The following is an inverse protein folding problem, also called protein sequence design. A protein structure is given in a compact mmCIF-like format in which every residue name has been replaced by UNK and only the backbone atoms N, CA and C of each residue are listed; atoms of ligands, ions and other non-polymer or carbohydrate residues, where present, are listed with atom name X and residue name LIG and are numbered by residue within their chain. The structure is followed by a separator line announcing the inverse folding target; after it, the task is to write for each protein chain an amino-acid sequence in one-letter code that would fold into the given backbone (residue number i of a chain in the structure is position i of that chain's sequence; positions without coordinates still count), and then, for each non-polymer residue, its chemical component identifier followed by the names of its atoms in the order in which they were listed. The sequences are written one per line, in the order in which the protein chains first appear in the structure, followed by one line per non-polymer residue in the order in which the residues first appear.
data_IF_026857301127
#
_entry.id   IF_026857301127
#
_cell.length_a   1.000
_cell.length_b   1.000
_cell.length_c   1.000
_cell.angle_alpha   90.00
_cell.angle_beta   90.00
_cell.angle_gamma   90.00
#
_symmetry.space_group_name_H-M   'P 1'
#
loop_
_entity.id
_entity.type
_entity.pdbx_description
1 polymer ?
#
# COMPACT_ATOMS: atom_id res chain seq x y z
N UNK A 1 -6.70 -29.55 -16.35
CA UNK A 1 -5.55 -29.26 -16.59
C UNK A 1 -5.07 -28.22 -15.31
N UNK A 2 -3.82 -29.04 -14.85
CA UNK A 2 -2.83 -27.91 -13.73
C UNK A 2 -2.69 -26.72 -14.54
N UNK A 3 -3.19 -25.35 -13.94
CA UNK A 3 -2.58 -24.23 -15.11
C UNK A 3 -0.52 -24.47 -14.70
N UNK A 4 -0.19 -23.26 -15.88
CA UNK A 4 1.73 -23.06 -15.65
C UNK A 4 1.07 -22.53 -14.06
N UNK A 5 2.53 -22.66 -13.11
CA UNK A 5 2.95 -21.39 -11.91
C UNK A 5 2.82 -20.19 -12.88
N UNK A 6 2.39 -18.97 -11.65
CA UNK A 6 3.07 -17.52 -12.14
C UNK A 6 4.42 -17.35 -11.33
N UNK A 7 5.56 -17.13 -11.96
CA UNK A 7 6.58 -16.94 -11.92
C UNK A 7 7.24 -15.33 -11.41
N UNK A 8 7.49 -15.16 -9.99
CA UNK A 8 7.62 -14.10 -9.44
C UNK A 8 9.47 -14.11 -9.89
N UNK A 9 9.74 -12.51 -10.13
CA UNK A 9 11.29 -12.15 -9.92
C UNK A 9 11.14 -10.93 -8.48
N UNK A 10 12.16 -11.03 -7.79
CA UNK A 10 12.21 -9.65 -6.96
C UNK A 10 13.84 -8.81 -7.05
N UNK A 11 12.98 -7.39 -7.44
CA UNK A 11 14.36 -6.09 -7.65
C UNK A 11 13.73 -5.41 -5.86
N UNK A 12 15.46 -5.83 -5.31
CA UNK A 12 15.42 -5.08 -3.87
C UNK A 12 15.30 -6.29 -2.98
N UNK A 13 16.39 -6.52 -2.43
CA UNK A 13 16.99 -7.79 -1.32
C UNK A 13 16.46 -7.05 0.19
N UNK A 14 15.66 -6.41 0.16
CA UNK A 14 15.13 -5.46 1.46
C UNK A 14 14.57 -6.69 2.38
N UNK A 15 14.00 -6.11 4.02
CA UNK A 15 13.61 -7.00 5.07
C UNK A 15 11.74 -7.04 4.00
N UNK A 16 11.31 -6.36 3.39
CA UNK A 16 9.91 -6.55 2.87
C UNK A 16 9.93 -7.23 1.73
N UNK A 17 11.26 -7.89 0.54
CA UNK A 17 10.92 -9.06 0.18
C UNK A 17 11.07 -9.93 0.60
N UNK A 18 11.48 -10.86 1.87
CA UNK A 18 11.20 -11.47 2.70
C UNK A 18 10.26 -11.65 3.18
N UNK A 19 8.52 -10.59 3.07
CA UNK A 19 7.56 -11.63 3.63
C UNK A 19 7.15 -11.59 2.42
N UNK A 20 7.46 -10.97 1.07
CA UNK A 20 6.62 -11.28 -0.05
C UNK A 20 6.89 -12.91 -0.77
N UNK A 21 8.52 -13.17 -0.26
CA UNK A 21 8.96 -14.21 -0.47
C UNK A 21 8.09 -15.38 -0.27
N UNK A 22 7.91 -15.10 1.40
CA UNK A 22 7.56 -15.95 2.24
C UNK A 22 5.84 -16.11 1.44
N UNK A 23 4.82 -15.34 1.47
CA UNK A 23 3.82 -15.17 0.85
C UNK A 23 4.04 -15.79 -0.46
N UNK A 24 4.83 -15.41 -1.65
CA UNK A 24 4.79 -16.60 -2.67
C UNK A 24 5.13 -18.09 -2.92
N UNK A 25 5.35 -18.53 -1.07
CA UNK A 25 5.77 -19.79 -1.45
C UNK A 25 4.48 -20.37 -1.07
N UNK A 26 4.00 -19.21 0.30
CA UNK A 26 2.73 -20.30 0.34
C UNK A 26 1.20 -20.24 -0.43
N UNK A 27 1.48 -19.15 -1.55
CA UNK A 27 0.11 -19.55 -3.02
C UNK A 27 0.92 -20.60 -3.76
N UNK A 28 0.06 -21.94 -3.66
CA UNK A 28 0.46 -22.88 -4.44
C UNK A 28 0.25 -22.76 -5.95
N UNK A 29 -0.19 -21.53 -6.56
CA UNK A 29 -0.13 -21.09 -7.93
C UNK A 29 0.91 -20.67 -8.12
N UNK A 30 2.09 -20.06 -7.51
CA UNK A 30 3.16 -18.96 -7.72
C UNK A 30 4.25 -20.07 -7.33
N UNK A 31 5.51 -19.32 -8.08
CA UNK A 31 6.86 -19.87 -8.10
C UNK A 31 8.13 -18.70 -7.60
N UNK A 32 8.52 -18.87 -6.89
CA UNK A 32 9.78 -17.40 -6.75
C UNK A 32 10.76 -18.03 -7.29
N UNK A 33 11.30 -17.36 -8.57
CA UNK A 33 12.37 -17.82 -9.20
C UNK A 33 13.92 -17.29 -9.06
N UNK A 34 13.89 -15.60 -8.69
CA UNK A 34 15.02 -15.46 -8.91
C UNK A 34 15.16 -13.66 -7.95
N UNK A 35 15.94 -13.37 -7.56
CA UNK A 35 16.19 -11.93 -6.68
C UNK A 35 17.29 -11.36 -7.12
N UNK A 36 17.25 -9.72 -7.48
CA UNK A 36 18.40 -9.07 -7.53
C UNK A 36 18.80 -7.75 -6.93
N UNK A 37 19.51 -7.40 -6.31
CA UNK A 37 20.17 -6.19 -5.83
C UNK A 37 21.37 -5.49 -6.09
N UNK A 38 21.05 -4.32 -6.10
CA UNK A 38 22.15 -3.21 -6.31
C UNK A 38 23.26 -3.18 -4.97
N UNK A 39 22.92 -3.69 -3.92
CA UNK A 39 23.88 -3.80 -2.92
C UNK A 39 24.25 -5.03 -2.79
N UNK A 40 26.11 -5.27 -3.02
CA UNK A 40 26.44 -6.18 -2.96
C UNK A 40 26.47 -7.27 -2.21
N UNK A 41 25.91 -8.36 -2.20
CA UNK A 41 25.88 -9.56 -1.67
C UNK A 41 24.75 -9.76 -1.02
N UNK A 42 23.87 -8.31 -1.08
CA UNK A 42 22.59 -9.11 -0.72
C UNK A 42 22.10 -9.73 -1.33
N UNK A 43 21.89 -10.07 -2.98
CA UNK A 43 20.96 -11.17 -3.54
C UNK A 43 21.43 -12.69 -3.14
N UNK A 44 22.79 -12.54 -3.09
CA UNK A 44 23.12 -13.98 -2.85
C UNK A 44 22.71 -14.35 -1.16
N UNK A 45 22.95 -13.26 -0.55
CA UNK A 45 22.15 -13.67 1.34
C UNK A 45 20.38 -14.21 0.81
N UNK A 46 20.20 -13.30 0.70
CA UNK A 46 18.76 -13.49 0.93
C UNK A 46 18.08 -14.66 -0.73
N UNK A 47 19.25 -14.95 -1.33
CA UNK A 47 18.76 -16.20 -2.43
C UNK A 47 19.17 -17.30 -1.50
N UNK A 48 20.18 -17.71 -0.91
CA UNK A 48 20.30 -18.40 -0.07
C UNK A 48 19.41 -18.79 0.92
N UNK A 49 19.46 -17.67 1.77
CA UNK A 49 18.12 -18.03 2.99
C UNK A 49 16.73 -18.58 2.40
N UNK A 50 16.08 -18.26 1.22
CA UNK A 50 15.12 -18.32 0.54
C UNK A 50 15.05 -19.90 -0.31
N UNK A 51 16.40 -19.89 -0.76
CA UNK A 51 16.29 -20.95 -1.53
C UNK A 51 16.21 -20.83 -3.21
N UNK A 52 16.40 -20.17 -3.73
CA UNK A 52 16.13 -19.42 -5.19
C UNK A 52 17.35 -19.29 -5.58
N UNK A 53 17.20 -18.98 -7.29
CA UNK A 53 18.51 -18.41 -7.93
C UNK A 53 18.38 -16.74 -7.04
N UNK A 54 20.03 -15.97 -7.42
CA UNK A 54 20.30 -14.85 -7.49
C UNK A 54 20.85 -14.04 -8.58
N UNK A 55 20.13 -12.71 -9.59
CA UNK A 55 20.80 -12.55 -10.44
C UNK A 55 21.66 -11.12 -10.10
N UNK A 56 22.79 -11.17 -11.03
CA UNK A 56 23.58 -10.07 -10.81
C UNK A 56 23.51 -8.88 -10.70
N UNK A 57 22.35 -8.27 -11.55
CA UNK A 57 21.88 -7.10 -12.43
C UNK A 57 20.53 -6.96 -11.90
N UNK A 58 19.50 -5.87 -12.40
CA UNK A 58 18.23 -5.73 -12.26
C UNK A 58 17.91 -5.89 -13.69
N UNK A 59 18.91 -5.73 -14.54
CA UNK A 59 18.50 -6.22 -16.20
C UNK A 59 18.77 -7.46 -16.52
N UNK A 60 19.80 -8.25 -15.79
CA UNK A 60 19.85 -9.57 -15.97
C UNK A 60 18.69 -10.43 -15.50
N UNK A 61 17.93 -10.02 -14.78
CA UNK A 61 16.69 -10.19 -13.76
C UNK A 61 15.10 -9.90 -14.93
N UNK A 62 15.08 -8.77 -15.68
CA UNK A 62 13.85 -8.15 -16.71
C UNK A 62 14.58 -9.62 -17.47
N UNK A 63 15.52 -9.39 -17.90
CA UNK A 63 16.28 -10.24 -19.44
C UNK A 63 15.61 -11.47 -19.33
N UNK A 64 15.12 -12.23 -17.94
CA UNK A 64 14.89 -14.05 -18.07
C UNK A 64 14.03 -14.21 -18.38
N UNK A 65 13.59 -15.14 -19.24
CA UNK A 65 12.21 -15.93 -20.02
C UNK A 65 11.33 -16.50 -18.99
N UNK A 66 12.18 -17.12 -17.93
CA UNK A 66 11.33 -17.76 -16.91
C UNK A 66 10.72 -16.96 -15.58
N UNK A 67 10.51 -15.68 -16.02
CA UNK A 67 10.00 -14.52 -15.35
C UNK A 67 8.79 -14.33 -16.24
N UNK A 68 7.66 -13.96 -15.29
CA UNK A 68 6.19 -13.29 -15.56
C UNK A 68 5.64 -12.49 -15.08
N UNK A 69 6.31 -12.26 -13.43
CA UNK A 69 5.80 -10.75 -12.58
C UNK A 69 6.99 -10.37 -11.80
N UNK A 70 7.28 -9.40 -11.85
CA UNK A 70 8.56 -8.78 -10.75
C UNK A 70 7.97 -7.60 -9.95
N UNK A 71 8.32 -8.33 -8.70
CA UNK A 71 8.02 -7.68 -7.47
C UNK A 71 9.19 -6.46 -7.04
N UNK A 72 9.14 -4.87 -7.09
CA UNK A 72 9.70 -3.49 -6.65
C UNK A 72 9.46 -3.53 -5.36
N UNK A 73 10.80 -4.14 -4.74
CA UNK A 73 10.77 -4.14 -3.44
C UNK A 73 12.23 -3.12 -2.79
N UNK A 74 12.26 -2.18 -3.78
CA UNK A 74 13.45 -0.92 -3.85
C UNK A 74 13.01 -0.18 -2.50
N UNK A 75 13.16 0.86 -2.55
CA UNK A 75 13.44 2.65 -1.97
C UNK A 75 12.53 3.45 -2.96
N UNK A 76 11.99 4.38 -2.32
CA UNK A 76 10.76 5.22 -3.41
C UNK A 76 11.39 5.67 -4.20
N UNK A 77 12.09 6.16 -4.39
CA UNK A 77 12.94 6.95 -5.60
C UNK A 77 13.36 6.03 -6.69
N UNK A 78 13.57 5.11 -6.49
CA UNK A 78 13.40 4.06 -7.44
C UNK A 78 12.65 3.20 -8.38
N UNK A 79 11.34 3.40 -7.30
CA UNK A 79 9.97 2.84 -7.82
C UNK A 79 9.66 2.53 -9.35
N UNK A 80 10.12 3.82 -9.59
CA UNK A 80 9.58 4.38 -11.08
C UNK A 80 10.46 3.88 -12.12
N UNK A 81 12.08 3.97 -12.30
CA UNK A 81 13.11 3.45 -12.66
C UNK A 81 13.18 1.53 -13.16
N UNK A 82 12.78 1.32 -12.16
CA UNK A 82 12.68 -0.32 -12.11
C UNK A 82 11.51 -0.72 -12.71
N UNK A 83 10.13 -0.24 -12.35
CA UNK A 83 9.02 -0.57 -13.36
C UNK A 83 9.11 -0.55 -14.91
N UNK A 84 10.09 1.09 -15.25
CA UNK A 84 9.77 1.34 -16.65
C UNK A 84 10.95 0.44 -16.74
N UNK A 85 12.27 -0.10 -16.45
CA UNK A 85 12.81 -1.19 -16.51
C UNK A 85 12.15 -2.78 -17.01
N UNK A 86 11.41 -2.81 -16.09
CA UNK A 86 10.73 -4.06 -16.13
C UNK A 86 9.50 -4.35 -17.42
N UNK A 87 8.66 -3.25 -17.08
CA UNK A 87 7.53 -2.93 -17.89
C UNK A 87 8.08 -2.97 -19.54
N UNK A 88 9.53 -2.48 -19.84
CA UNK A 88 10.13 -2.76 -21.07
C UNK A 88 10.64 -3.59 -21.37
N UNK A 89 10.86 -4.71 -20.96
CA UNK A 89 11.27 -6.38 -20.67
C UNK A 89 10.08 -7.04 -20.72
N UNK A 90 9.05 -6.73 -21.29
CA UNK A 90 7.79 -7.28 -21.06
C UNK A 90 7.40 -8.00 -19.79
N UNK A 91 7.86 -7.58 -18.61
CA UNK A 91 7.31 -8.34 -17.21
C UNK A 91 5.92 -7.49 -16.48
N UNK A 92 4.52 -7.89 -16.20
CA UNK A 92 3.83 -7.49 -15.51
C UNK A 92 4.72 -7.14 -14.18
N UNK A 93 4.11 -6.38 -13.29
CA UNK A 93 4.87 -5.64 -12.46
C UNK A 93 3.52 -5.10 -11.07
N UNK A 94 4.40 -5.84 -9.97
CA UNK A 94 4.25 -5.49 -8.53
C UNK A 94 4.84 -4.33 -7.90
N UNK A 95 4.49 -3.38 -7.43
CA UNK A 95 4.99 -2.00 -6.85
C UNK A 95 4.56 -1.96 -5.37
N UNK A 96 5.78 -1.70 -4.52
CA UNK A 96 5.85 -1.58 -3.28
C UNK A 96 4.98 0.02 -2.94
N UNK A 97 4.58 -0.06 -1.99
CA UNK A 97 3.69 1.62 -1.52
C UNK A 97 4.79 2.63 -0.68
N UNK A 98 4.83 3.75 -1.10
CA UNK A 98 4.15 4.53 -2.12
C UNK A 98 4.87 3.84 -3.64
N UNK A 99 3.49 4.10 -4.61
CA UNK A 99 3.58 3.41 -6.15
C UNK A 99 4.58 4.35 -6.66
N UNK A 100 4.94 5.65 -6.48
CA UNK A 100 5.57 6.37 -7.06
C UNK A 100 6.15 7.45 -6.06
N UNK A 101 6.99 8.22 -6.26
CA UNK A 101 7.33 9.33 -5.53
C UNK A 101 6.27 10.86 -5.72
N UNK A 102 5.63 10.60 -6.50
CA UNK A 102 4.70 11.78 -7.21
C UNK A 102 3.64 10.82 -8.63
N UNK A 103 2.68 12.19 -8.63
CA UNK A 103 1.49 11.67 -9.46
C UNK A 103 2.19 11.75 -11.13
N UNK A 104 3.04 12.05 -11.39
CA UNK A 104 3.60 12.50 -12.38
C UNK A 104 3.82 10.91 -13.30
N UNK A 105 5.32 10.22 -12.10
CA UNK A 105 5.45 9.03 -12.02
C UNK A 105 4.56 8.07 -12.27
N UNK A 106 3.09 8.19 -11.18
CA UNK A 106 2.81 6.83 -11.22
C UNK A 106 1.73 6.85 -12.64
N UNK A 107 1.23 8.41 -12.91
CA UNK A 107 0.57 8.41 -14.90
C UNK A 107 1.27 7.71 -15.73
N UNK A 108 2.74 8.04 -15.62
CA UNK A 108 3.44 7.93 -16.94
C UNK A 108 3.59 6.25 -16.61
N UNK A 109 3.80 5.78 -15.97
CA UNK A 109 3.73 3.95 -15.11
C UNK A 109 2.65 3.59 -16.08
N UNK A 110 1.19 3.94 -15.64
CA UNK A 110 0.07 2.74 -15.72
C UNK A 110 -0.37 3.38 -17.33
N UNK A 111 0.34 4.67 -18.22
CA UNK A 111 0.03 4.41 -19.40
C UNK A 111 1.11 3.79 -19.85
N UNK A 112 2.18 3.60 -19.65
CA UNK A 112 3.05 2.44 -19.98
C UNK A 112 2.75 0.80 -19.63
N UNK A 113 2.32 0.57 -18.63
CA UNK A 113 1.97 -0.67 -18.90
C UNK A 113 0.59 -1.04 -19.82
N UNK A 114 -0.53 0.30 -19.70
CA UNK A 114 -1.75 0.15 -20.64
C UNK A 114 -1.25 -0.14 -21.96
N UNK A 115 -0.30 0.72 -22.81
CA UNK A 115 -0.14 0.59 -24.07
C UNK A 115 0.86 -0.91 -24.32
N UNK A 116 1.71 -1.30 -23.11
CA UNK A 116 2.46 -2.59 -23.48
C UNK A 116 1.51 -4.37 -23.36
N UNK A 117 0.28 -4.06 -22.29
CA UNK A 117 -0.71 -4.47 -22.50
C UNK A 117 -0.32 -5.33 -21.37
N UNK A 118 0.49 -4.70 -20.01
CA UNK A 118 1.17 -5.64 -19.10
C UNK A 118 0.35 -5.23 -17.94
N UNK A 119 0.43 -6.16 -17.11
CA UNK A 119 -0.10 -6.21 -15.40
C UNK A 119 0.70 -4.92 -14.92
N UNK A 120 -0.31 -4.13 -14.09
CA UNK A 120 0.60 -3.26 -12.80
C UNK A 120 -0.19 -3.16 -12.19
N UNK A 121 0.43 -3.12 -10.37
CA UNK A 121 -0.63 -3.27 -9.03
C UNK A 121 0.58 -2.29 -8.54
N UNK A 122 -0.16 -1.14 -7.37
CA UNK A 122 0.40 -1.11 -6.40
C UNK A 122 0.44 -1.99 -5.03
N UNK A 123 0.91 -2.46 -4.05
CA UNK A 123 1.08 -3.44 -3.38
C UNK A 123 0.69 -2.75 -1.79
N UNK A 124 -0.82 -2.40 -1.79
CA UNK A 124 -1.25 -1.63 -0.63
C UNK A 124 -2.23 -2.78 0.07
N UNK A 125 -1.47 -4.05 0.33
CA UNK A 125 -1.88 -5.06 0.72
C UNK A 125 -2.90 -4.88 1.61
N UNK A 126 -3.05 -4.56 2.59
CA UNK A 126 -4.28 -3.93 3.33
C UNK A 126 -5.83 -4.01 2.90
N UNK A 127 -5.32 -3.49 1.88
CA UNK A 127 -6.94 -3.68 0.84
C UNK A 127 -7.18 -4.78 0.39
N UNK A 128 -6.74 -6.29 0.53
CA UNK A 128 -6.97 -7.72 0.72
C UNK A 128 -6.88 -8.11 1.59
N UNK A 129 -6.91 -7.65 2.78
CA UNK A 129 -7.07 -8.14 4.30
C UNK A 129 -8.93 -8.88 3.99
N UNK A 130 -9.21 -9.84 4.59
CA UNK A 130 -10.54 -10.02 4.87
C UNK A 130 -11.48 -9.41 5.85
N UNK A 131 -10.61 -8.92 6.60
CA UNK A 131 -11.38 -8.02 7.52
C UNK A 131 -11.41 -6.25 7.01
N UNK A 132 -10.85 -6.27 5.93
CA UNK A 132 -11.13 -4.96 5.05
C UNK A 132 -12.11 -5.05 3.98
N UNK A 133 -11.96 -6.45 3.17
CA UNK A 133 -13.83 -6.73 2.42
C UNK A 133 -14.79 -6.38 3.33
N UNK A 134 -14.82 -6.91 4.83
CA UNK A 134 -15.78 -7.37 5.08
C UNK A 134 -16.27 -6.08 5.86
N UNK A 135 -14.80 -5.57 6.26
CA UNK A 135 -15.76 -3.87 6.86
C UNK A 135 -16.35 -3.15 5.69
N UNK A 136 -15.85 -3.03 4.26
CA UNK A 136 -16.14 -2.61 3.10
C UNK A 136 -17.66 -3.16 3.04
N UNK A 137 -17.69 -4.20 2.73
CA UNK A 137 -19.48 -4.85 2.85
C UNK A 137 -20.35 -4.20 3.80
N UNK A 138 -19.79 -4.45 5.15
CA UNK A 138 -20.61 -3.57 6.34
C UNK A 138 -21.18 -2.11 6.36
N UNK A 139 -20.06 -1.42 5.55
CA UNK A 139 -20.62 -0.33 5.27
C UNK A 139 -21.13 0.13 4.16
N UNK A 140 -21.09 -0.81 2.99
CA UNK A 140 -22.13 -0.54 1.83
C UNK A 140 -23.21 -0.82 2.22
N UNK A 141 -23.58 -1.97 3.17
CA UNK A 141 -24.80 -2.30 3.38
C UNK A 141 -25.53 -1.72 4.93
N UNK A 142 -24.85 -0.47 4.80
CA UNK A 142 -25.61 0.64 5.99
C UNK A 142 -25.53 -0.06 7.54
N UNK A 143 -24.60 -0.88 8.07
CA UNK A 143 -24.10 -1.38 8.99
C UNK A 143 -24.31 -0.44 9.94
N UNK A 144 -23.90 0.94 10.34
CA UNK A 144 -24.31 2.10 10.95
C UNK A 144 -24.34 3.21 10.46
N UNK A 145 -25.50 3.05 9.09
CA UNK A 145 -26.04 4.22 8.14
C UNK A 145 -25.35 4.93 7.60
N UNK A 146 -25.57 6.09 7.21
CA UNK A 146 -24.27 6.36 6.46
C UNK A 146 -23.26 7.71 7.28
N UNK A 147 -22.10 6.72 7.05
CA UNK A 147 -21.01 6.98 7.11
C UNK A 147 -20.63 8.96 7.02
N UNK A 148 -20.32 9.42 8.18
CA UNK A 148 -20.23 11.34 8.66
C UNK A 148 -18.89 11.42 8.66
N UNK A 149 -17.72 10.34 9.49
CA UNK A 149 -16.76 10.79 9.65
C UNK A 149 -15.73 9.66 9.92
N UNK A 150 -14.96 9.64 9.39
CA UNK A 150 -13.60 8.79 9.90
C UNK A 150 -12.43 9.66 11.09
N UNK A 151 -11.80 9.07 11.45
CA UNK A 151 -10.61 9.33 12.50
C UNK A 151 -9.95 8.23 12.61
N UNK A 152 -8.43 8.63 12.21
CA UNK A 152 -7.46 7.31 12.17
C UNK A 152 -6.03 8.10 12.64
N UNK A 153 -5.22 6.96 13.68
CA UNK A 153 -4.12 7.34 14.12
C UNK A 153 -3.37 6.25 13.47
N UNK A 154 -2.14 6.57 12.90
CA UNK A 154 -0.84 5.76 12.70
C UNK A 154 0.36 6.07 12.79
N UNK A 155 0.50 6.10 14.15
CA UNK A 155 2.34 6.04 14.42
C UNK A 155 3.06 5.47 15.48
N UNK A 156 4.75 5.60 15.03
CA UNK A 156 5.45 4.90 16.02
C UNK A 156 6.48 5.50 16.07
N UNK A 157 7.15 5.08 16.48
CA UNK A 157 8.92 5.45 16.86
C UNK A 157 9.79 4.90 15.80
N UNK A 158 10.39 5.46 14.81
CA UNK A 158 10.80 4.89 13.75
C UNK A 158 12.39 4.00 14.45
N UNK A 159 12.47 3.23 14.38
CA UNK A 159 13.65 2.26 15.07
C UNK A 159 15.01 2.64 14.44
N UNK A 160 15.68 3.27 14.78
CA UNK A 160 17.31 3.64 14.60
C UNK A 160 17.77 2.97 13.74
N UNK A 161 17.89 1.87 13.31
CA UNK A 161 18.13 1.59 12.38
C UNK A 161 17.78 1.59 10.73
N UNK A 162 16.43 2.08 10.76
CA UNK A 162 15.76 2.16 9.92
C UNK A 162 15.48 4.13 9.60
N UNK A 163 15.66 4.73 11.05
CA UNK A 163 15.49 6.11 10.65
C UNK A 163 15.83 7.09 9.40
N UNK A 164 17.26 6.74 9.57
CA UNK A 164 18.26 7.04 8.57
C UNK A 164 17.73 7.07 7.22
N UNK A 165 16.77 6.10 6.57
CA UNK A 165 16.31 5.77 5.29
C UNK A 165 14.85 6.69 5.57
N UNK A 166 14.50 6.45 6.33
CA UNK A 166 12.84 7.09 6.62
C UNK A 166 12.76 8.65 6.63
N UNK A 167 14.30 9.21 6.72
CA UNK A 167 13.73 10.51 6.88
C UNK A 167 15.09 11.45 5.60
N UNK A 168 15.72 10.34 4.76
CA UNK A 168 16.55 11.00 3.21
C UNK A 168 15.30 11.48 2.84
N UNK A 169 15.76 12.86 2.26
CA UNK A 169 15.24 13.36 1.09
C UNK A 169 15.77 12.66 -0.42
N UNK A 170 17.11 12.11 -0.79
CA UNK A 170 17.11 11.76 -1.33
C UNK A 170 16.80 10.34 -1.74
N UNK A 171 16.46 9.64 -1.14
CA UNK A 171 15.30 8.51 -0.70
C UNK A 171 13.98 8.61 -1.23
N UNK A 172 13.46 9.68 -1.24
CA UNK A 172 11.89 10.05 -0.90
C UNK A 172 11.34 9.67 0.48
N UNK A 173 12.15 10.07 1.55
CA UNK A 173 11.77 9.70 2.91
C UNK A 173 10.81 10.86 3.45
N UNK A 174 9.95 10.66 4.33
CA UNK A 174 8.78 11.24 4.93
C UNK A 174 8.04 10.44 5.05
N UNK A 175 7.09 10.60 6.45
CA UNK A 175 5.89 10.01 7.19
C UNK A 175 4.75 9.81 6.08
N UNK A 176 4.51 10.95 5.41
CA UNK A 176 3.24 10.34 4.68
C UNK A 176 3.44 9.14 3.75
N UNK A 177 4.64 9.37 2.56
CA UNK A 177 4.66 8.50 1.43
C UNK A 177 4.73 7.07 2.30
N UNK A 178 5.59 7.03 3.50
CA UNK A 178 6.00 5.09 3.91
C UNK A 178 4.82 5.17 4.88
N UNK A 179 4.03 5.70 6.04
CA UNK A 179 3.17 5.69 6.56
C UNK A 179 1.96 6.43 5.95
N UNK A 180 1.43 7.34 5.88
CA UNK A 180 0.15 7.82 5.95
C UNK A 180 -0.49 7.47 4.54
N UNK A 181 0.24 6.98 3.60
CA UNK A 181 -0.29 5.96 2.57
C UNK A 181 -1.52 5.07 2.87
N UNK A 182 -1.17 4.60 3.59
CA UNK A 182 -2.05 3.81 4.53
C UNK A 182 -3.37 4.06 4.93
N UNK A 183 -3.49 4.72 5.57
CA UNK A 183 -5.13 5.27 6.32
C UNK A 183 -5.54 6.63 5.35
N UNK A 184 -4.67 7.00 4.08
CA UNK A 184 -5.02 7.72 3.26
C UNK A 184 -5.83 6.94 2.29
N UNK A 185 -5.30 6.33 1.69
CA UNK A 185 -5.68 4.49 1.45
C UNK A 185 -6.95 3.96 2.23
N UNK A 186 -6.73 3.74 3.11
CA UNK A 186 -8.19 3.18 3.97
C UNK A 186 -9.60 3.90 3.82
N UNK A 187 -9.58 5.39 3.84
CA UNK A 187 -10.22 6.42 3.85
C UNK A 187 -10.88 6.86 2.51
N UNK A 188 -9.86 6.67 0.93
CA UNK A 188 -10.67 6.96 -0.11
C UNK A 188 -11.12 5.48 -0.31
N UNK A 189 -10.56 4.65 0.17
CA UNK A 189 -11.15 2.95 -0.20
C UNK A 189 -12.92 2.80 0.12
N UNK A 190 -12.93 3.07 1.60
CA UNK A 190 -14.20 2.90 2.31
C UNK A 190 -15.21 4.33 1.35
N UNK A 191 -14.97 5.17 1.86
CA UNK A 191 -15.42 6.22 0.95
C UNK A 191 -15.63 5.66 -0.60
N UNK A 192 -15.11 4.87 -1.09
CA UNK A 192 -15.41 4.92 -2.64
C UNK A 192 -14.94 6.12 -3.56
N UNK A 193 -15.01 7.39 -3.13
CA UNK A 193 -14.22 8.20 -3.68
C UNK A 193 -13.36 8.92 -3.39
N UNK A 194 -13.07 10.27 -3.92
CA UNK A 194 -11.42 11.11 -3.49
C UNK A 194 -12.38 12.14 -2.63
N UNK A 195 -11.22 12.99 -1.81
CA UNK A 195 -11.68 14.06 -0.98
C UNK A 195 -11.96 14.83 -2.08
N UNK A 196 -12.59 15.90 -1.97
CA UNK A 196 -12.92 17.16 -3.02
C UNK A 196 -12.05 18.59 -2.35
N UNK A 197 -11.99 18.50 -0.67
CA UNK A 197 -11.16 19.26 0.05
C UNK A 197 -9.89 18.70 0.96
N UNK A 198 -8.74 19.23 0.69
CA UNK A 198 -7.65 18.78 1.72
C UNK A 198 -7.38 19.99 2.19
N UNK A 199 -7.04 19.70 3.78
CA UNK A 199 -5.71 20.67 4.58
C UNK A 199 -5.12 20.06 5.11
N UNK A 200 -4.13 20.05 5.00
CA UNK A 200 -2.45 19.13 6.13
C UNK A 200 -1.79 20.19 6.71
N UNK A 201 -1.02 19.76 7.60
CA UNK A 201 -0.27 20.10 8.26
C UNK A 201 0.92 19.24 8.55
N UNK A 202 2.21 19.78 8.57
CA UNK A 202 3.48 18.98 9.09
C UNK A 202 4.26 19.40 9.66
N UNK A 203 5.23 18.45 10.23
CA UNK A 203 6.49 18.98 11.32
C UNK A 203 7.35 18.07 10.20
N UNK A 204 8.57 19.45 10.22
CA UNK A 204 9.67 18.48 9.39
C UNK A 204 10.53 17.78 10.41
N UNK A 205 11.16 16.90 10.01
CA UNK A 205 12.71 16.66 10.23
C UNK A 205 13.89 17.35 10.52
N UNK A 206 14.82 16.78 10.95
CA UNK A 206 16.03 17.74 10.61
C UNK A 206 16.44 17.83 9.07
N UNK A 207 16.09 16.75 8.39
CA UNK A 207 16.58 16.91 7.06
C UNK A 207 15.32 17.46 6.06
N UNK A 208 14.32 17.79 6.86
CA UNK A 208 13.55 18.56 5.81
C UNK A 208 12.24 17.81 5.02
N UNK A 209 12.43 16.52 5.72
CA UNK A 209 10.96 15.94 5.11
C UNK A 209 9.90 16.16 6.11
N UNK A 210 8.89 15.23 5.79
CA UNK A 210 7.86 15.38 7.16
C UNK A 210 8.45 13.97 7.81
N UNK A 211 8.11 14.18 9.08
CA UNK A 211 8.14 13.53 10.27
C UNK A 211 7.05 13.07 10.99
N UNK A 212 6.16 13.99 10.89
CA UNK A 212 4.81 13.72 11.51
C UNK A 212 3.88 14.90 10.55
N UNK A 213 2.51 14.40 10.63
CA UNK A 213 1.38 14.96 9.66
C UNK A 213 0.34 14.50 10.17
N UNK A 214 -0.88 16.04 9.93
CA UNK A 214 -1.91 16.12 10.08
C UNK A 214 -2.97 16.07 8.34
N UNK A 215 -3.80 15.30 8.27
CA UNK A 215 -4.36 15.84 7.09
C UNK A 215 -5.87 15.75 7.55
N UNK A 216 -6.99 16.77 6.67
CA UNK A 216 -8.37 16.76 7.07
C UNK A 216 -9.16 16.96 5.75
N UNK A 217 -9.58 15.39 5.63
CA UNK A 217 -10.47 15.51 4.13
C UNK A 217 -12.05 16.03 4.33
N UNK A 218 -12.73 16.16 3.36
CA UNK A 218 -14.17 16.80 3.14
C UNK A 218 -14.33 16.45 1.45
N UNK A 219 -15.19 15.05 1.39
CA UNK A 219 -16.14 14.21 0.48
C UNK A 219 -16.94 15.04 -0.19
N UNK A 220 -17.65 14.67 -1.40
CA UNK A 220 -18.56 15.48 -1.93
C UNK A 220 -19.72 15.26 -1.17
N UNK A 221 -20.12 13.77 -0.54
CA UNK A 221 -20.80 13.59 0.26
C UNK A 221 -21.43 14.02 1.04
N UNK A 222 -20.31 14.91 1.51
CA UNK A 222 -20.61 15.70 2.91
C UNK A 222 -19.48 14.98 3.98
N UNK A 223 -19.09 13.85 3.98
CA UNK A 223 -18.22 12.84 5.32
C UNK A 223 -17.12 13.72 5.06
N UNK A 224 -16.73 13.53 6.19
CA UNK A 224 -15.13 14.31 7.01
C UNK A 224 -14.29 12.99 7.05
N UNK A 225 -12.90 13.11 6.84
CA UNK A 225 -11.87 12.20 7.31
C UNK A 225 -10.84 13.00 8.37
N UNK A 226 -10.42 12.66 9.59
CA UNK A 226 -9.32 13.31 10.29
C UNK A 226 -8.46 12.17 10.29
N UNK A 227 -7.02 12.30 10.07
CA UNK A 227 -5.79 11.17 9.70
C UNK A 227 -4.35 12.16 10.97
N UNK A 228 -4.03 11.35 11.24
CA UNK A 228 -2.99 11.69 12.30
C UNK A 228 -1.72 10.77 11.84
N UNK A 229 -0.17 10.76 11.26
CA UNK A 229 0.82 10.14 10.87
C UNK A 229 1.91 10.63 12.03
N UNK A 230 2.86 9.40 12.09
CA UNK A 230 4.22 9.95 12.90
C UNK A 230 4.82 8.87 12.92
N UNK A 231 6.32 9.03 12.73
CA UNK A 231 7.66 8.51 12.94
C UNK A 231 8.16 8.62 14.73
N UNK A 232 7.26 9.46 15.29
CA UNK A 232 8.54 10.12 15.94
C UNK A 232 7.39 10.18 17.51
N UNK A 233 6.45 9.97 17.55
CA UNK A 233 5.39 9.70 18.38
C UNK A 233 4.69 8.05 18.00
N UNK A 234 4.53 7.53 19.22
CA UNK A 234 4.14 6.10 19.53
C UNK A 234 2.45 6.77 19.89
N UNK A 235 1.56 6.16 18.53
CA UNK A 235 0.07 6.34 18.93
C UNK A 235 -0.46 5.40 18.78
N UNK A 236 -1.98 4.83 19.39
CA UNK A 236 -3.00 3.76 18.64
C UNK A 236 -2.98 3.97 17.28
N UNK A 237 -3.01 2.25 16.65
CA UNK A 237 -2.83 1.88 15.31
C UNK A 237 -4.42 1.76 15.24
N UNK A 238 -5.19 2.78 15.09
CA UNK A 238 -7.00 2.36 15.07
C UNK A 238 -7.75 3.63 13.87
N UNK A 239 -8.43 2.55 13.77
CA UNK A 239 -9.69 3.46 12.54
C UNK A 239 -10.91 3.62 13.34
N UNK A 240 -11.22 4.70 13.69
CA UNK A 240 -13.01 4.91 13.88
C UNK A 240 -13.54 5.30 12.61
N UNK A 241 -14.92 5.12 12.73
CA UNK A 241 -15.65 4.67 11.74
C UNK A 241 -17.13 5.66 12.25
N UNK A 242 -17.69 6.76 12.02
CA UNK A 242 -18.63 7.25 12.87
C UNK A 242 -19.97 7.73 11.66
N UNK A 243 -20.98 6.70 11.85
CA UNK A 243 -22.45 6.70 10.92
C UNK A 243 -23.57 7.72 11.95
N UNK A 244 -24.76 7.76 10.94
CA UNK A 244 -25.89 8.15 11.56
C UNK A 244 -26.40 6.89 12.75
N UNK A 245 -26.03 5.60 12.70
CA UNK A 245 -26.75 4.88 13.68
C UNK A 245 -25.84 4.25 14.52
N UNK A 246 -25.02 4.08 14.15
CA UNK A 246 -23.49 4.10 14.69
C UNK A 246 -22.54 3.89 14.36
N UNK A 247 -21.37 3.10 15.08
CA UNK A 247 -19.90 3.54 15.05
C UNK A 247 -19.25 2.21 15.14
N UNK A 248 -18.09 1.92 14.60
CA UNK A 248 -17.10 0.80 14.25
C UNK A 248 -15.64 1.49 14.72
N UNK A 249 -15.06 0.72 15.83
CA UNK A 249 -14.09 0.26 16.43
C UNK A 249 -12.80 -0.74 15.31
N UNK A 250 -12.20 0.16 14.96
CA UNK A 250 -11.22 -0.96 14.32
C UNK A 250 -9.63 -0.89 14.60
N UNK A 251 -9.39 -1.63 16.08
CA UNK A 251 -7.89 -1.59 16.27
C UNK A 251 -7.41 -2.33 15.42
N UNK A 252 -5.79 -1.54 15.40
CA UNK A 252 -4.67 -2.21 14.52
C UNK A 252 -4.97 -2.22 12.84
N UNK A 253 -5.95 -0.96 12.23
CA UNK A 253 -6.34 -1.17 11.02
C UNK A 253 -5.60 -1.58 10.26
N UNK A 254 -4.26 -1.64 10.45
CA UNK A 254 -3.51 -2.24 9.13
C UNK A 254 -3.05 -3.39 8.86
N UNK A 255 -3.21 -4.40 10.14
CA UNK A 255 -2.96 -5.82 10.46
C UNK A 255 -4.23 -6.42 10.89
N UNK A 256 -4.95 -5.70 11.40
CA UNK A 256 -5.80 -6.16 12.35
C UNK A 256 -7.13 -7.36 11.80
N UNK A 257 -7.04 -8.26 12.80
CA UNK A 257 -8.48 -9.47 11.88
C UNK A 257 -9.80 -8.82 12.24
N UNK A 258 -10.12 -8.36 13.39
CA UNK A 258 -11.46 -7.96 14.37
C UNK A 258 -11.59 -6.20 14.24
N UNK A 259 -13.04 -5.93 14.12
CA UNK A 259 -13.71 -4.67 14.81
C UNK A 259 -14.58 -4.77 15.61
N UNK A 260 -15.32 -3.74 15.94
CA UNK A 260 -16.56 -4.21 17.10
C UNK A 260 -17.63 -2.83 16.22
N UNK A 261 -18.98 -2.70 16.01
CA UNK A 261 -19.87 -2.07 15.53
C UNK A 261 -20.76 -1.84 16.39
N UNK A 262 -20.96 -0.81 16.54
CA UNK A 262 -21.66 -0.03 18.06
C UNK A 262 -23.28 0.78 17.66
N UNK A 263 -24.19 0.02 18.10
CA UNK A 263 -25.02 0.17 16.96
C UNK A 263 -26.27 1.37 18.60
N UNK A 264 -26.38 2.62 18.19
CA UNK A 264 -27.01 3.70 19.35
C UNK A 264 -28.42 3.98 18.57
N UNK A 265 -28.93 3.30 16.86
CA UNK A 265 -29.92 4.02 16.53
C UNK A 265 -30.65 5.71 16.23
N UNK A 266 -29.48 6.46 16.31
CA UNK A 266 -29.22 7.81 15.99
C UNK A 266 -29.55 8.09 17.73
N UNK A 267 -29.35 7.96 19.01
CA UNK A 267 -29.41 8.29 20.17
C UNK A 267 -27.86 8.36 20.77
N UNK A 268 -28.00 8.74 21.59
CA UNK A 268 -26.55 9.24 22.55
C UNK A 268 -26.13 7.40 23.57
N UNK A 269 -26.84 6.81 23.36
CA UNK A 269 -26.89 5.53 24.11
C UNK A 269 -26.47 4.37 23.45
N UNK A 270 -25.53 3.56 23.23
CA UNK A 270 -25.27 2.42 22.70
C UNK A 270 -26.14 1.14 23.02
N UNK A 271 -26.78 0.47 22.13
CA UNK A 271 -27.90 -0.25 21.94
C UNK A 271 -27.66 -1.56 22.14
N UNK A 272 -26.55 -1.78 21.43
CA UNK A 272 -25.88 -2.87 20.86
C UNK A 272 -24.21 -2.95 20.22
N UNK A 273 -23.47 -3.70 20.61
CA UNK A 273 -22.06 -4.56 20.32
C UNK A 273 -21.87 -5.93 19.40
N UNK A 274 -21.66 -5.27 18.40
CA UNK A 274 -21.33 -6.73 17.37
C UNK A 274 -19.87 -6.52 16.97
N UNK A 275 -19.12 -7.78 17.82
CA UNK A 275 -17.75 -7.84 17.34
C UNK A 275 -17.48 -8.91 15.96
N UNK A 276 -17.07 -8.38 15.17
CA UNK A 276 -16.51 -9.17 13.97
C UNK A 276 -14.85 -9.49 14.08
N UNK A 277 -15.05 -11.25 14.16
CA UNK A 277 -13.54 -11.95 14.08
C UNK A 277 -13.42 -12.21 12.72
N UNK A 278 -12.27 -12.42 11.72
CA UNK A 278 -12.01 -12.86 10.77
C UNK A 278 -10.47 -13.77 10.89
N UNK A 279 -10.66 -15.02 10.31
CA UNK A 279 -9.42 -15.68 10.39
C UNK A 279 -8.99 -15.27 9.15
N UNK A 280 -7.60 -14.69 9.60
CA UNK A 280 -6.52 -14.71 8.44
C UNK A 280 -5.16 -14.88 8.58
N UNK A 281 -4.22 -15.08 7.32
CA UNK A 281 -2.77 -15.16 7.58
C UNK A 281 -2.25 -14.63 8.50
N UNK A 282 -1.30 -14.87 9.41
CA UNK A 282 -0.49 -13.73 9.83
C UNK A 282 0.22 -12.99 9.20
N UNK A 283 0.97 -13.07 8.08
CA UNK A 283 1.32 -12.95 6.60
C UNK A 283 0.19 -12.40 5.34
N UNK A 284 -0.12 -11.03 5.93
CA UNK A 284 -1.32 -10.84 4.64
C UNK A 284 -0.97 -10.27 3.61
N UNK A 285 0.34 -10.67 3.30
CA UNK A 285 1.03 -10.45 1.60
C UNK A 285 0.19 -12.09 0.72
N UNK A 286 -0.02 -12.56 0.98
CA UNK A 286 -0.59 -13.44 0.60
C UNK A 286 -1.99 -13.43 -0.40
N UNK A 287 -3.10 -12.37 0.46
CA UNK A 287 -3.98 -11.68 -0.06
C UNK A 287 -3.66 -11.48 -1.41
N UNK A 288 -2.28 -9.71 -1.37
CA UNK A 288 -2.04 -9.64 -2.35
C UNK A 288 -1.27 -10.36 -3.97
N UNK A 289 -0.82 -11.39 -3.15
CA UNK A 289 0.15 -12.48 -4.04
C UNK A 289 -1.36 -13.27 -4.91
N UNK A 290 -2.07 -13.79 -4.09
CA UNK A 290 -3.59 -14.22 -4.82
C UNK A 290 -3.96 -13.44 -5.93
N UNK A 291 -4.21 -12.29 -5.46
CA UNK A 291 -4.85 -11.01 -6.37
C UNK A 291 -4.24 -10.83 -7.47
N UNK A 292 -2.79 -10.62 -7.76
CA UNK A 292 -2.08 -10.89 -8.98
C UNK A 292 -2.03 -11.76 -9.49
N UNK A 293 -2.46 -13.28 -8.96
CA UNK A 293 -1.98 -14.39 -9.59
C UNK A 293 -3.76 -14.97 -10.27
N UNK A 294 -4.37 -13.85 -9.70
CA UNK A 294 -5.78 -14.23 -10.51
C UNK A 294 -5.96 -12.92 -11.57
N UNK A 295 -5.53 -11.80 -11.49
CA UNK A 295 -5.34 -10.98 -12.42
C UNK A 295 -4.94 -11.37 -13.64
N UNK A 296 -3.67 -11.98 -13.46
CA UNK A 296 -2.71 -12.41 -14.59
C UNK A 296 -3.36 -13.70 -15.44
N UNK A 297 -3.75 -14.52 -14.46
CA UNK A 297 -5.09 -15.67 -14.77
C UNK A 297 -6.04 -14.93 -15.90
N UNK A 298 -6.41 -13.80 -15.76
CA UNK A 298 -8.15 -13.75 -15.73
C UNK A 298 -7.60 -12.55 -17.41
N UNK A 299 -6.31 -12.58 -17.59
CA UNK A 299 -5.88 -11.57 -18.46
C UNK A 299 -6.24 -9.64 -17.85
N UNK A 300 -6.81 -9.43 -16.81
CA UNK A 300 -6.91 -7.82 -16.60
C UNK A 300 -5.56 -7.79 -16.12
N UNK A 301 -5.45 -6.35 -16.92
CA UNK A 301 -4.16 -5.17 -16.93
C UNK A 301 -4.09 -4.49 -15.57
N UNK A 302 -4.92 -5.08 -14.28
CA UNK A 302 -4.85 -4.01 -13.08
C UNK A 302 -5.86 -4.45 -12.54
N UNK A 303 -5.94 -4.40 -10.90
CA UNK A 303 -6.51 -5.14 -9.51
C UNK A 303 -7.83 -4.47 -9.31
N UNK A 304 -9.33 -4.38 -9.50
CA UNK A 304 -10.48 -3.49 -9.41
C UNK A 304 -10.68 -3.60 -8.07
N UNK A 305 -9.79 -4.13 -7.23
CA UNK A 305 -9.39 -3.33 -5.81
C UNK A 305 -8.79 -2.46 -5.23
N UNK A 306 -7.91 -2.12 -6.47
CA UNK A 306 -6.88 -0.69 -6.26
C UNK A 306 -6.63 -0.50 -8.02
N UNK A 307 -7.77 -0.24 -8.68
CA UNK A 307 -7.18 0.37 -9.96
C UNK A 307 -6.07 1.49 -10.18
N UNK A 308 -5.40 1.19 -11.31
CA UNK A 308 -4.39 2.59 -11.53
C UNK A 308 -5.06 3.87 -11.37
N UNK A 309 -6.36 4.20 -11.43
CA UNK A 309 -6.52 6.01 -11.88
C UNK A 309 -7.07 6.09 -10.59
N UNK A 310 -7.48 5.18 -9.24
CA UNK A 310 -7.10 5.23 -8.03
C UNK A 310 -5.77 5.65 -7.74
N UNK A 311 -5.04 4.91 -7.36
CA UNK A 311 -3.70 5.36 -7.27
C UNK A 311 -2.99 6.38 -7.74
N UNK A 312 -2.81 6.66 -8.79
CA UNK A 312 -2.76 7.96 -9.70
C UNK A 312 -3.27 8.87 -9.01
N UNK A 313 -4.62 9.13 -8.84
CA UNK A 313 -5.25 9.98 -7.86
C UNK A 313 -4.79 10.00 -6.19
N UNK A 314 -4.66 9.01 -5.82
CA UNK A 314 -3.69 8.86 -4.36
C UNK A 314 -2.54 10.03 -4.29
N UNK A 315 -1.85 9.44 -5.05
CA UNK A 315 -0.11 10.05 -5.52
C UNK A 315 -1.10 11.61 -5.90
N UNK A 316 -1.60 12.61 -6.21
CA UNK A 316 -2.11 13.69 -6.59
C UNK A 316 -2.38 14.35 -5.41
N UNK A 317 -3.32 13.65 -4.72
CA UNK A 317 -3.77 13.79 -2.97
C UNK A 317 -2.86 13.95 -2.28
N UNK A 318 -1.54 13.12 -2.13
CA UNK A 318 -0.51 13.44 -1.22
C UNK A 318 0.67 14.45 -1.82
N UNK A 319 0.63 15.24 -3.30
CA UNK A 319 1.52 15.72 -4.08
C UNK A 319 0.70 17.32 -3.43
N UNK A 320 -0.66 17.31 -3.22
CA UNK A 320 -0.90 18.08 -3.46
C UNK A 320 -0.91 18.59 -1.27
N UNK A 321 -0.49 17.82 -0.91
CA UNK A 321 -0.21 18.20 0.55
C UNK A 321 1.00 18.42 0.58
N UNK A 322 2.24 17.79 -0.22
CA UNK A 322 3.57 18.39 -0.17
C UNK A 322 3.59 19.83 0.04
N UNK A 323 2.84 19.79 -1.42
CA UNK A 323 2.77 21.59 -1.91
C UNK A 323 2.42 22.29 -0.80
N UNK A 324 1.63 22.13 -0.15
CA UNK A 324 0.82 22.69 0.90
C UNK A 324 2.03 23.31 1.79
N UNK A 325 3.21 22.30 2.26
CA UNK A 325 4.18 22.47 3.30
C UNK A 325 5.67 22.86 2.52
N UNK A 326 5.60 22.56 0.68
CA UNK A 326 6.87 23.40 0.25
C UNK A 326 8.06 22.25 0.26
N UNK A 327 6.93 20.97 0.23
CA UNK A 327 8.51 19.30 0.74
C UNK A 327 8.31 19.53 -1.11
N UNK A 328 9.68 19.71 -1.49
CA UNK A 328 10.17 18.73 -2.67
C UNK A 328 11.10 18.07 -2.47
N UNK A 329 11.45 17.11 -3.50
CA UNK A 329 12.39 16.30 -3.10
C UNK A 329 13.89 16.55 -4.04
N UNK A 330 14.57 16.37 -4.07
CA UNK A 330 16.15 16.92 -4.67
C UNK A 330 16.03 16.62 -6.03
N UNK A 331 15.17 15.60 -6.39
CA UNK A 331 15.16 15.06 -7.87
C UNK A 331 14.06 14.89 -8.22
N UNK A 332 13.15 16.01 -8.22
CA UNK A 332 11.91 16.40 -8.89
C UNK A 332 11.92 17.60 -9.25
#
# INVERSE_FOLDING_TARGET
MAHALIRWGILGAGNIAYKLADAVTQDPDSELVSVASNTPGKADTFASAVGIAADDSYQSLVERPDIDVVYIATTHNFHYDNAVLALNHGKSVLIEKPFTVNADQARKLAELAGEKGLFLMEAIWTRFLPTMIELKQRLQNKAIGEVQHMNLTFGGFAPDKYRPRLIDPALAGGVTLDMGIYPISFVCYLAGDLPVEVQSLCQFSDTGVDERATYQFHFASGMTASIATSFNLKMKQEAMLYGSTGYIEYPDFQAGSAFAIHHHGGTNEVDDISAVQLDQFENGFVYQVAEVVRCLRASELESPVIPLQETVAIMALMDRMREQWGLRYPFE
#
